data_IF_806890251406
#
_entry.id   IF_806890251406
#
_cell.length_a   1.000
_cell.length_b   1.000
_cell.length_c   1.000
_cell.angle_alpha   90.00
_cell.angle_beta   90.00
_cell.angle_gamma   90.00
#
_symmetry.space_group_name_H-M   'P 1'
#
loop_
_entity.id
_entity.type
_entity.pdbx_description
1 polymer ?
#
# COMPACT_ATOMS: atom_id res chain seq x y z
N UNK A 1 5.53 6.38 -4.06
CA UNK A 1 4.80 5.07 -3.71
C UNK A 1 4.80 3.83 -4.36
N UNK A 2 5.12 2.58 -3.60
CA UNK A 2 6.03 1.66 -4.11
C UNK A 2 4.64 0.60 -4.25
N UNK A 3 4.71 0.26 -5.77
CA UNK A 3 3.41 -0.92 -5.73
C UNK A 3 3.00 -2.10 -5.35
N UNK A 4 3.89 -2.92 -4.21
CA UNK A 4 3.71 -3.67 -3.24
C UNK A 4 3.58 -2.80 -1.74
N UNK A 5 2.58 -2.25 -0.97
CA UNK A 5 2.16 -1.86 0.26
C UNK A 5 2.93 -2.92 1.55
N UNK A 6 3.69 -4.22 0.93
CA UNK A 6 4.49 -4.83 2.26
C UNK A 6 5.56 -4.03 2.40
N UNK A 7 6.61 -3.64 1.25
CA UNK A 7 7.75 -3.23 0.97
C UNK A 7 8.01 -1.87 1.79
N UNK A 8 6.27 -1.11 1.26
CA UNK A 8 6.51 0.02 2.56
C UNK A 8 6.50 -0.26 3.91
N UNK A 9 5.48 -0.78 4.68
CA UNK A 9 5.57 -1.97 5.81
C UNK A 9 6.64 -2.00 6.32
N UNK A 10 7.70 -2.86 5.50
CA UNK A 10 8.97 -3.77 6.01
C UNK A 10 9.62 -2.04 6.30
N UNK A 11 9.74 -1.48 5.43
CA UNK A 11 10.57 -0.07 5.49
C UNK A 11 9.99 0.44 7.16
N UNK A 12 8.95 0.63 6.98
CA UNK A 12 8.53 1.76 8.57
C UNK A 12 8.77 1.04 9.39
N UNK A 13 9.03 -0.58 9.87
CA UNK A 13 9.28 -1.51 10.41
C UNK A 13 10.64 -0.76 11.11
N UNK A 14 11.32 -0.67 10.13
CA UNK A 14 12.92 -0.26 10.72
C UNK A 14 12.95 1.02 11.52
N UNK A 15 12.01 1.52 11.56
CA UNK A 15 11.88 3.37 12.73
C UNK A 15 10.97 2.32 13.82
N UNK A 16 10.34 1.85 14.01
CA UNK A 16 9.52 1.32 15.31
C UNK A 16 10.33 -0.25 15.64
N UNK A 17 11.51 0.33 16.75
CA UNK A 17 12.23 -0.70 17.53
C UNK A 17 11.47 -0.52 18.61
N UNK A 18 12.43 -1.19 19.71
CA UNK A 18 12.03 -1.44 21.06
C UNK A 18 13.20 -1.05 21.29
N UNK A 19 12.47 0.34 22.53
CA UNK A 19 13.11 1.60 23.20
C UNK A 19 13.26 2.64 22.20
N UNK A 20 12.49 2.45 21.29
CA UNK A 20 12.28 4.23 20.86
C UNK A 20 11.18 4.48 21.43
N UNK A 21 11.11 6.48 22.18
CA UNK A 21 10.22 7.21 23.17
C UNK A 21 9.31 8.29 22.24
N UNK A 22 10.19 8.38 20.82
CA UNK A 22 9.86 9.59 20.43
C UNK A 22 8.86 8.85 19.06
N UNK A 23 7.56 9.71 19.04
CA UNK A 23 6.64 9.17 17.80
C UNK A 23 7.55 9.76 16.39
N UNK A 24 7.15 8.40 15.77
CA UNK A 24 7.53 8.16 14.32
C UNK A 24 6.56 8.70 13.86
N UNK A 25 7.11 9.57 12.39
CA UNK A 25 6.55 10.09 11.09
C UNK A 25 7.04 9.61 10.42
N UNK A 26 5.80 8.93 9.46
CA UNK A 26 5.99 8.90 7.97
C UNK A 26 5.95 9.65 6.81
N UNK A 27 6.19 10.41 5.96
CA UNK A 27 5.71 10.98 4.35
C UNK A 27 5.93 10.67 3.66
N UNK A 28 4.68 10.33 2.64
CA UNK A 28 4.54 9.79 1.11
C UNK A 28 4.46 10.88 0.92
N UNK A 29 5.67 11.33 -0.03
CA UNK A 29 5.40 12.28 -0.54
C UNK A 29 4.61 12.12 -2.20
N UNK A 30 3.93 12.31 -3.21
CA UNK A 30 2.91 11.80 -4.06
C UNK A 30 2.85 13.34 -5.09
N UNK A 31 2.83 12.71 -6.22
CA UNK A 31 2.75 13.67 -7.46
C UNK A 31 1.47 13.91 -8.09
N UNK A 32 0.64 14.84 -7.85
CA UNK A 32 -0.72 15.04 -8.49
C UNK A 32 -0.87 14.97 -10.09
N UNK A 33 -1.35 14.07 -10.38
CA UNK A 33 -1.86 13.58 -12.00
C UNK A 33 -1.15 13.09 -12.60
N UNK A 34 -0.11 11.83 -11.73
CA UNK A 34 0.56 10.84 -12.13
C UNK A 34 0.24 9.21 -11.85
N UNK A 35 1.38 8.61 -12.20
CA UNK A 35 0.96 7.31 -12.29
C UNK A 35 0.90 6.69 -10.63
N UNK A 36 1.84 7.62 -9.58
CA UNK A 36 1.92 7.77 -8.17
C UNK A 36 0.57 7.95 -7.88
N UNK A 37 -0.11 8.63 -7.73
CA UNK A 37 -1.72 8.93 -7.53
C UNK A 37 -2.48 7.55 -7.83
N UNK A 38 -2.14 7.48 -9.19
CA UNK A 38 -3.10 6.18 -9.71
C UNK A 38 -2.64 4.85 -8.84
N UNK A 39 -1.82 4.74 -8.24
CA UNK A 39 -0.81 3.44 -7.72
C UNK A 39 -1.67 3.81 -6.48
N UNK A 40 -1.75 4.76 -5.87
CA UNK A 40 -2.23 4.93 -4.13
C UNK A 40 -3.79 4.02 -4.31
N UNK A 41 -4.65 5.03 -5.37
CA UNK A 41 -5.98 4.81 -5.62
C UNK A 41 -6.42 3.45 -5.62
N UNK A 42 -5.65 2.61 -6.38
CA UNK A 42 -5.24 1.11 -6.94
C UNK A 42 -5.29 0.20 -5.81
N UNK A 43 -4.10 0.57 -4.87
CA UNK A 43 -3.93 -0.15 -3.55
C UNK A 43 -5.34 0.15 -2.93
N UNK A 44 -5.78 1.56 -2.43
CA UNK A 44 -6.99 1.72 -1.87
C UNK A 44 -7.91 0.98 -1.62
N UNK A 45 -8.52 0.69 -3.40
CA UNK A 45 -10.10 -0.24 -3.74
C UNK A 45 -9.03 -1.57 -3.45
N UNK A 46 -8.02 -2.22 -3.70
CA UNK A 46 -7.71 -3.67 -3.28
C UNK A 46 -8.35 -3.70 -1.74
N UNK A 47 -7.46 -3.19 -0.99
CA UNK A 47 -7.78 -3.40 0.75
C UNK A 47 -8.89 -2.65 0.76
N UNK A 48 -9.81 -2.06 0.23
CA UNK A 48 -11.36 -1.87 0.34
C UNK A 48 -12.32 -3.01 0.24
N UNK A 49 -11.75 -3.74 -1.03
CA UNK A 49 -12.02 -5.15 -1.53
C UNK A 49 -12.14 -6.56 -0.92
N UNK A 50 -10.68 -6.43 -0.45
CA UNK A 50 -10.47 -7.18 0.64
C UNK A 50 -11.08 -7.76 2.01
N UNK A 51 -11.19 -5.67 2.32
CA UNK A 51 -12.18 -5.83 3.55
C UNK A 51 -13.37 -6.28 3.98
N UNK A 52 -14.06 -6.15 2.53
CA UNK A 52 -15.17 -6.24 2.22
C UNK A 52 -15.55 -7.80 2.21
N UNK A 53 -14.61 -8.58 1.31
CA UNK A 53 -14.78 -10.14 0.90
C UNK A 53 -14.09 -10.74 2.58
N UNK A 54 -13.54 -10.52 3.29
CA UNK A 54 -12.71 -11.10 4.25
C UNK A 54 -13.86 -11.18 5.54
N UNK A 55 -14.47 -10.23 5.43
CA UNK A 55 -15.62 -9.99 6.79
C UNK A 55 -14.15 -9.42 7.82
N UNK A 56 -15.39 -8.77 9.19
CA UNK A 56 -14.50 -8.75 10.45
C UNK A 56 -13.36 -9.53 11.10
N UNK A 57 -13.72 -10.91 10.54
CA UNK A 57 -12.37 -12.26 11.11
C UNK A 57 -10.88 -11.62 10.70
N UNK A 58 -10.02 -11.18 11.84
CA UNK A 58 -9.10 -11.35 12.00
C UNK A 58 -7.85 -10.69 11.36
N UNK A 59 -7.66 -10.01 11.58
CA UNK A 59 -6.45 -8.72 11.18
C UNK A 59 -5.03 -9.27 11.04
N UNK A 60 -4.80 -10.30 10.16
CA UNK A 60 -3.91 -11.10 9.87
C UNK A 60 -3.42 -10.54 8.18
N UNK A 61 -2.89 -9.71 8.54
CA UNK A 61 -2.33 -8.96 7.04
C UNK A 61 -1.42 -10.08 6.34
N UNK A 62 -2.21 -11.17 5.63
CA UNK A 62 -1.11 -11.38 4.68
C UNK A 62 -0.88 -10.35 3.46
N UNK A 63 0.28 -10.55 2.95
CA UNK A 63 1.05 -9.46 1.64
C UNK A 63 -0.37 -9.97 0.33
N UNK A 64 -1.27 -9.25 0.77
CA UNK A 64 -2.33 -9.51 -0.17
C UNK A 64 -2.11 -9.08 -2.09
N UNK A 65 -0.65 -8.09 -2.20
CA UNK A 65 -0.29 -7.74 -3.22
C UNK A 65 1.11 -8.15 -3.77
N UNK A 66 0.74 -9.68 -4.12
CA UNK A 66 1.82 -10.43 -4.76
C UNK A 66 2.39 -9.53 -6.23
N UNK A 67 1.78 -8.99 -6.70
CA UNK A 67 1.18 -8.39 -8.26
C UNK A 67 0.47 -6.99 -8.61
N UNK A 68 0.92 -6.78 -9.58
CA UNK A 68 -0.13 -5.85 -10.58
C UNK A 68 -0.43 -6.54 -11.62
N UNK A 69 -1.62 -6.72 -12.25
CA UNK A 69 -1.72 -7.78 -13.43
C UNK A 69 -1.58 -6.68 -14.19
N UNK A 70 -1.60 -7.55 -15.87
CA UNK A 70 -0.66 -6.84 -16.59
C UNK A 70 -2.34 -5.54 -17.44
N UNK A 71 -3.46 -6.04 -16.96
CA UNK A 71 -4.69 -4.82 -17.36
C UNK A 71 -4.39 -3.71 -16.09
N UNK A 72 -3.72 -3.93 -15.23
CA UNK A 72 -3.81 -2.84 -14.37
C UNK A 72 -2.33 -2.45 -14.30
N UNK A 73 -1.51 -2.90 -15.01
CA UNK A 73 -0.58 -2.20 -15.90
C UNK A 73 -0.61 -1.21 -17.16
N UNK A 74 -1.20 -1.66 -17.31
CA UNK A 74 -1.64 -0.67 -18.79
C UNK A 74 -2.59 0.25 -18.59
N UNK A 75 -3.76 0.35 -17.11
CA UNK A 75 -4.63 1.12 -16.77
C UNK A 75 -3.70 2.33 -16.18
N UNK A 76 -2.91 2.13 -15.58
CA UNK A 76 -1.93 3.05 -14.13
C UNK A 76 -0.56 4.03 -15.84
N UNK A 77 -0.66 3.56 -16.92
CA UNK A 77 -0.52 4.20 -17.89
C UNK A 77 -0.96 4.76 -18.86
N UNK A 78 -2.04 4.39 -19.40
CA UNK A 78 -2.98 5.10 -20.03
C UNK A 78 -3.11 6.51 -19.53
N UNK A 79 -3.96 7.59 -20.53
CA UNK A 79 -4.22 8.97 -19.42
C UNK A 79 -5.48 8.77 -18.87
#
# INVERSE_FOLDING_TARGET
>A
PWWNPAVEAQAADRIHRIGQSRPATIYKLITRGTVEEKILKLQEKKKSMISAAIGEAENEARPLMTGLSESEMRDLLDD
#
